data_IF_794878954218
#
_entry.id   IF_794878954218
#
_cell.length_a   1.000
_cell.length_b   1.000
_cell.length_c   1.000
_cell.angle_alpha   90.00
_cell.angle_beta   90.00
_cell.angle_gamma   90.00
#
_symmetry.space_group_name_H-M   'P 1'
#
loop_
_entity.id
_entity.type
_entity.pdbx_description
1 polymer ?
#
# COMPACT_ATOMS: atom_id res chain seq x y z
N UNK A 1 0.84 -1.79 38.79
CA UNK A 1 0.92 -3.13 38.88
C UNK A 1 1.36 -3.54 37.24
N UNK A 2 2.78 -3.48 36.96
CA UNK A 2 3.15 -3.73 35.30
C UNK A 2 2.68 -5.31 35.25
N UNK A 3 1.82 -5.33 34.32
CA UNK A 3 1.52 -6.98 33.60
C UNK A 3 2.48 -6.76 32.65
N UNK A 4 3.83 -7.34 33.39
CA UNK A 4 4.45 -7.75 31.65
C UNK A 4 3.30 -8.96 31.20
N UNK A 5 2.62 -8.72 30.16
CA UNK A 5 2.34 -9.97 29.08
C UNK A 5 3.10 -10.32 29.02
N UNK A 6 3.78 -12.18 29.36
CA UNK A 6 4.47 -12.95 29.18
C UNK A 6 4.61 -13.21 27.34
N UNK A 7 5.67 -12.64 26.58
CA UNK A 7 5.57 -12.70 25.54
C UNK A 7 4.93 -13.87 24.73
N UNK A 8 4.20 -14.06 23.56
CA UNK A 8 3.74 -14.87 23.41
C UNK A 8 4.56 -15.70 22.40
N UNK A 9 5.67 -16.81 22.67
CA UNK A 9 6.62 -17.16 21.89
C UNK A 9 6.22 -17.71 20.40
N UNK A 10 4.22 -18.39 20.38
CA UNK A 10 4.13 -18.96 19.47
C UNK A 10 3.69 -17.55 17.96
N UNK A 11 3.41 -17.50 18.72
CA UNK A 11 2.89 -15.89 17.66
C UNK A 11 4.41 -14.84 17.14
N UNK A 12 5.14 -15.01 17.80
CA UNK A 12 6.33 -14.49 17.60
C UNK A 12 7.26 -15.26 16.61
N UNK A 13 7.19 -16.71 16.75
CA UNK A 13 7.44 -17.07 15.77
C UNK A 13 6.91 -17.53 14.68
N UNK A 14 5.75 -17.54 14.43
CA UNK A 14 4.84 -17.46 13.13
C UNK A 14 5.06 -16.13 12.40
N UNK A 15 5.21 -15.04 13.26
CA UNK A 15 5.49 -13.71 12.46
C UNK A 15 6.45 -13.75 11.90
N UNK A 16 8.28 -14.17 12.71
CA UNK A 16 9.30 -14.47 11.97
C UNK A 16 9.40 -15.53 11.10
N UNK A 17 8.66 -16.31 10.83
CA UNK A 17 8.36 -17.02 9.73
C UNK A 17 7.69 -16.63 8.81
N UNK A 18 6.73 -15.62 9.00
CA UNK A 18 5.91 -15.01 7.61
C UNK A 18 6.72 -14.26 7.43
N UNK A 19 7.22 -13.03 7.81
CA UNK A 19 8.21 -12.16 7.87
C UNK A 19 9.46 -12.60 7.04
N UNK A 20 10.34 -14.02 7.49
CA UNK A 20 11.56 -14.19 6.64
C UNK A 20 10.97 -14.67 5.31
N UNK A 21 9.63 -15.46 5.15
CA UNK A 21 9.40 -15.93 3.77
C UNK A 21 9.16 -14.88 2.34
N UNK A 22 8.37 -13.78 3.35
CA UNK A 22 8.39 -12.30 2.80
C UNK A 22 9.36 -11.48 2.28
N UNK A 23 10.93 -11.59 2.91
CA UNK A 23 11.79 -10.95 2.75
C UNK A 23 12.48 -11.32 1.57
N UNK A 24 12.18 -13.17 1.93
CA UNK A 24 13.06 -14.36 0.82
C UNK A 24 12.64 -14.27 -0.57
N UNK A 25 10.85 -13.82 -0.81
CA UNK A 25 10.55 -13.31 -1.83
C UNK A 25 10.92 -12.48 -2.77
N UNK A 26 10.75 -11.24 -1.67
CA UNK A 26 11.32 -10.32 -2.45
C UNK A 26 12.72 -9.68 -2.74
N UNK A 27 13.47 -10.32 -2.00
CA UNK A 27 14.84 -10.42 -2.59
C UNK A 27 15.17 -11.02 -3.49
N UNK A 28 14.54 -12.35 -3.90
CA UNK A 28 14.61 -13.10 -5.37
C UNK A 28 13.48 -12.38 -6.40
N UNK A 29 12.50 -11.74 -6.09
CA UNK A 29 12.09 -10.94 -7.01
C UNK A 29 12.85 -9.39 -7.52
N UNK A 30 13.56 -9.18 -6.79
CA UNK A 30 14.50 -8.10 -7.02
C UNK A 30 15.30 -8.09 -7.74
N UNK A 31 16.14 -9.08 -7.69
CA UNK A 31 17.12 -9.99 -8.79
C UNK A 31 16.97 -9.32 -10.01
N UNK A 32 15.44 -10.28 -10.12
CA UNK A 32 14.95 -10.07 -11.53
C UNK A 32 14.30 -9.07 -12.48
N UNK A 33 14.58 -7.85 -11.42
CA UNK A 33 13.92 -6.75 -11.99
C UNK A 33 14.96 -5.89 -12.42
N UNK A 34 15.68 -6.33 -13.66
CA UNK A 34 17.27 -5.32 -13.70
C UNK A 34 16.78 -4.03 -15.21
N UNK A 35 15.37 -4.14 -15.19
CA UNK A 35 15.31 -2.90 -15.78
C UNK A 35 14.34 -1.77 -15.45
N UNK A 36 14.03 -0.92 -15.98
CA UNK A 36 12.86 0.16 -15.58
C UNK A 36 11.37 -0.72 -15.63
N UNK A 37 11.44 -1.14 -16.74
CA UNK A 37 9.67 -1.61 -17.08
C UNK A 37 9.67 -2.60 -16.36
N UNK A 38 10.66 -3.65 -16.29
CA UNK A 38 10.57 -4.90 -15.06
C UNK A 38 10.37 -4.09 -13.91
N UNK A 39 11.09 -2.95 -13.40
CA UNK A 39 10.58 -2.44 -11.87
C UNK A 39 9.62 -1.51 -11.67
N UNK A 40 8.83 -0.71 -12.65
CA UNK A 40 8.02 -0.43 -12.56
C UNK A 40 6.31 -0.75 -13.06
N UNK A 41 6.53 -1.95 -13.77
CA UNK A 41 5.35 -2.54 -14.69
C UNK A 41 5.25 -3.93 -14.86
N UNK A 42 6.85 -4.66 -13.95
CA UNK A 42 6.59 -6.16 -14.28
C UNK A 42 6.82 -6.88 -15.53
N UNK A 43 7.44 -5.58 -16.46
CA UNK A 43 7.87 -6.39 -17.66
C UNK A 43 6.26 -6.33 -18.77
N UNK A 44 5.11 -6.03 -17.78
CA UNK A 44 3.88 -5.62 -18.99
C UNK A 44 3.23 -6.97 -18.74
N UNK A 45 3.62 -8.13 -18.07
CA UNK A 45 3.70 -9.78 -18.55
C UNK A 45 2.38 -10.41 -17.31
N UNK A 46 2.03 -9.11 -16.43
CA UNK A 46 1.17 -9.79 -15.35
C UNK A 46 -0.26 -10.08 -15.95
N UNK A 47 -0.79 -11.07 -15.92
CA UNK A 47 -2.22 -11.66 -15.67
C UNK A 47 -3.30 -10.34 -14.94
N UNK A 48 -4.87 -10.20 -15.22
CA UNK A 48 -5.11 -8.86 -14.83
C UNK A 48 -5.31 -10.01 -13.41
N UNK A 49 -5.50 -10.87 -13.16
CA UNK A 49 -5.83 -12.08 -11.59
C UNK A 49 -4.45 -11.43 -10.88
N UNK A 50 -2.90 -11.75 -11.49
CA UNK A 50 -1.82 -11.62 -10.63
C UNK A 50 -1.55 -10.12 -10.22
N UNK A 51 -2.37 -9.04 -10.79
CA UNK A 51 -2.09 -7.72 -10.55
C UNK A 51 -3.48 -7.08 -9.28
N UNK A 52 -4.84 -7.68 -9.75
CA UNK A 52 -5.39 -7.75 -8.55
C UNK A 52 -4.80 -8.54 -7.69
N UNK A 53 -4.92 -9.80 -7.49
CA UNK A 53 -3.71 -10.31 -5.94
C UNK A 53 -2.97 -9.20 -5.46
N UNK A 54 -1.71 -8.91 -6.28
CA UNK A 54 -0.99 -7.92 -5.74
C UNK A 54 -1.62 -6.67 -5.25
N UNK A 55 -2.65 -6.04 -5.85
CA UNK A 55 -2.97 -4.48 -5.52
C UNK A 55 -3.70 -4.92 -3.58
N UNK A 56 -4.25 -5.74 -3.85
CA UNK A 56 -5.51 -6.53 -2.80
C UNK A 56 -4.13 -6.76 -1.70
N UNK A 57 -2.73 -7.56 -1.67
CA UNK A 57 -2.34 -7.81 -0.68
C UNK A 57 -1.40 -6.23 -0.35
N UNK A 58 -1.21 -5.42 -1.26
CA UNK A 58 -0.79 -4.15 -0.93
C UNK A 58 -1.69 -3.19 -0.20
N UNK A 59 -3.19 -3.18 -0.47
CA UNK A 59 -3.75 -2.96 0.02
C UNK A 59 -3.95 -2.96 1.78
N UNK A 60 -4.02 -4.05 1.97
CA UNK A 60 -4.58 -4.98 2.88
C UNK A 60 -3.22 -4.59 4.24
N UNK A 61 -3.17 -3.65 4.71
CA UNK A 61 -2.17 -2.63 5.79
C UNK A 61 -2.85 -2.78 7.20
N UNK A 62 -1.66 -2.34 7.92
CA UNK A 62 -2.24 -1.47 9.36
C UNK A 62 -3.42 -0.51 9.20
N UNK A 63 -2.96 0.01 8.47
CA UNK A 63 -3.88 1.15 8.35
C UNK A 63 -5.35 1.12 7.89
N UNK A 64 -5.29 0.62 6.85
CA UNK A 64 -6.57 -0.26 6.10
C UNK A 64 -6.96 -1.26 6.50
N UNK A 65 -6.67 -2.16 6.85
CA UNK A 65 -7.34 -3.29 7.52
C UNK A 65 -7.62 -3.52 8.82
N UNK A 66 -6.82 -3.31 9.99
CA UNK A 66 -6.41 -2.95 10.97
C UNK A 66 -7.54 -1.95 11.86
N UNK A 67 -6.99 -0.76 11.20
CA UNK A 67 -7.64 0.64 11.40
C UNK A 67 -8.82 0.35 11.24
N UNK A 68 -9.32 -0.04 9.77
CA UNK A 68 -10.83 0.16 9.80
C UNK A 68 -11.88 -1.11 10.22
N UNK A 69 -11.20 -2.17 10.47
CA UNK A 69 -11.96 -3.02 11.77
C UNK A 69 -11.99 -2.61 13.28
N UNK A 70 -10.78 -1.73 13.50
CA UNK A 70 -11.10 -1.41 14.84
C UNK A 70 -12.24 -0.64 15.02
N UNK A 71 -12.19 0.43 14.13
CA UNK A 71 -12.77 1.58 13.30
C UNK A 71 -14.53 0.72 14.05
N UNK A 72 -15.27 -0.41 12.60
CA UNK A 72 -16.54 -0.87 12.82
C UNK A 72 -16.15 -1.29 13.86
N UNK A 73 -15.23 -2.13 14.61
CA UNK A 73 -15.69 -2.57 16.41
C UNK A 73 -16.19 -1.24 17.07
N UNK A 74 -15.48 -0.47 17.44
CA UNK A 74 -15.89 0.83 18.37
C UNK A 74 -16.86 1.81 18.01
N UNK A 75 -17.40 1.89 16.58
CA UNK A 75 -18.08 2.75 15.83
C UNK A 75 -19.40 2.19 15.16
N UNK A 76 -19.00 0.65 15.07
CA UNK A 76 -20.39 -0.01 14.27
C UNK A 76 -20.48 0.54 13.09
N UNK A 77 -21.42 1.04 12.04
CA UNK A 77 -21.83 1.09 11.19
C UNK A 77 -21.25 2.89 10.60
N UNK A 78 -21.11 3.49 11.61
CA UNK A 78 -20.14 4.79 11.03
C UNK A 78 -18.47 4.45 10.72
N UNK A 79 -18.20 3.22 11.31
CA UNK A 79 -16.57 3.16 10.96
C UNK A 79 -16.72 2.18 9.62
N UNK A 80 -17.89 1.61 9.32
CA UNK A 80 -17.72 1.33 8.35
C UNK A 80 -18.15 2.12 6.67
N UNK A 81 -19.01 3.43 6.93
CA UNK A 81 -18.86 4.86 6.22
C UNK A 81 -17.78 4.66 5.70
N UNK A 82 -16.66 4.74 6.67
CA UNK A 82 -14.88 4.84 6.07
C UNK A 82 -14.44 3.98 4.90
N UNK A 83 -14.86 2.91 5.25
CA UNK A 83 -14.42 1.64 4.01
C UNK A 83 -15.39 2.31 3.14
N UNK A 84 -16.80 2.71 2.85
CA UNK A 84 -16.92 2.94 1.51
C UNK A 84 -16.47 3.85 0.70
N UNK A 85 -15.83 4.98 1.56
CA UNK A 85 -15.55 6.56 1.14
C UNK A 85 -14.21 5.26 -0.08
N UNK A 86 -13.24 4.92 0.76
CA UNK A 86 -12.27 3.52 -0.06
C UNK A 86 -12.62 3.56 -1.58
N UNK A 87 -13.57 2.00 -1.08
CA UNK A 87 -14.57 1.62 -2.38
C UNK A 87 -14.80 2.53 -3.80
N UNK A 88 -15.46 3.85 -3.33
CA UNK A 88 -16.01 4.82 -4.34
C UNK A 88 -14.60 5.12 -5.11
N UNK A 89 -13.54 5.35 -3.99
CA UNK A 89 -12.00 6.17 -4.63
C UNK A 89 -11.51 5.05 -5.80
N UNK A 90 -11.17 3.62 -5.18
CA UNK A 90 -11.00 2.81 -6.20
C UNK A 90 -11.53 2.55 -7.31
N UNK A 91 -13.05 2.66 -7.58
CA UNK A 91 -14.04 2.55 -8.05
C UNK A 91 -13.65 3.92 -9.32
N UNK A 92 -13.49 5.08 -8.88
CA UNK A 92 -13.38 6.24 -9.49
C UNK A 92 -12.11 5.76 -10.29
N UNK A 93 -11.13 5.73 -9.72
CA UNK A 93 -9.99 5.89 -9.71
C UNK A 93 -9.82 4.40 -11.19
N UNK A 94 -10.59 3.54 -10.80
CA UNK A 94 -10.50 1.79 -12.11
C UNK A 94 -11.19 2.25 -13.72
N UNK A 95 -12.31 3.26 -13.29
CA UNK A 95 -12.98 3.42 -14.56
C UNK A 95 -12.05 4.85 -15.02
N UNK A 96 -12.10 5.75 -14.26
CA UNK A 96 -11.95 7.14 -15.08
C UNK A 96 -10.65 7.50 -15.32
N UNK A 97 -9.44 7.07 -14.71
CA UNK A 97 -8.19 7.39 -14.71
C UNK A 97 -7.52 5.61 -15.10
N UNK A 98 -7.70 4.76 -14.49
CA UNK A 98 -6.71 3.70 -15.14
C UNK A 98 -6.36 3.46 -16.49
N UNK A 99 -7.20 3.30 -16.56
CA UNK A 99 -7.08 3.10 -18.89
C UNK A 99 -6.31 4.16 -19.50
N UNK A 100 -6.71 5.67 -19.23
CA UNK A 100 -6.10 6.57 -19.69
C UNK A 100 -4.88 6.70 -18.98
N UNK A 101 -4.24 6.31 -17.74
CA UNK A 101 -2.78 6.41 -17.49
C UNK A 101 -1.92 5.45 -17.98
N UNK A 102 -2.29 4.24 -18.19
CA UNK A 102 -2.19 3.24 -18.95
C UNK A 102 -1.82 3.80 -20.09
N UNK A 103 -2.59 3.81 -21.12
CA UNK A 103 -2.91 4.39 -22.59
C UNK A 103 -1.14 5.73 -22.70
N UNK A 104 -1.03 6.59 -21.55
CA UNK A 104 -0.38 7.66 -21.48
C UNK A 104 1.42 6.86 -21.48
N UNK A 105 1.18 5.67 -21.19
CA UNK A 105 2.48 4.98 -21.44
C UNK A 105 3.84 5.62 -20.77
N UNK A 106 3.39 6.22 -19.19
CA UNK A 106 3.93 6.51 -17.86
C UNK A 106 3.70 5.55 -16.80
N UNK A 107 4.31 5.43 -16.02
CA UNK A 107 5.07 4.88 -15.28
C UNK A 107 4.21 5.56 -13.37
N UNK A 108 4.61 7.08 -13.43
CA UNK A 108 4.23 7.78 -12.45
C UNK A 108 3.24 8.72 -12.84
N UNK A 109 2.42 9.23 -11.46
CA UNK A 109 1.18 10.04 -11.64
C UNK A 109 2.34 11.32 -12.34
N UNK A 110 3.66 11.93 -11.83
CA UNK A 110 4.19 12.68 -12.22
C UNK A 110 4.80 12.82 -13.30
N UNK A 111 5.20 11.43 -13.75
CA UNK A 111 5.26 11.79 -15.75
C UNK A 111 4.05 12.17 -16.33
N UNK A 112 2.64 11.01 -15.84
CA UNK A 112 1.54 11.65 -16.55
C UNK A 112 1.33 13.19 -16.77
N UNK A 113 1.26 13.64 -15.32
CA UNK A 113 1.44 15.18 -15.43
C UNK A 113 2.43 15.85 -15.66
N UNK A 114 3.35 15.84 -15.85
CA UNK A 114 4.73 16.38 -16.77
C UNK A 114 4.53 16.39 -18.63
N UNK A 115 3.76 15.14 -18.65
CA UNK A 115 3.42 14.98 -20.20
C UNK A 115 2.56 15.94 -21.00
N UNK A 116 1.78 16.66 -19.84
CA UNK A 116 0.52 17.80 -20.62
C UNK A 116 0.99 19.33 -19.59
N UNK A 117 1.73 19.59 -18.65
CA UNK A 117 2.31 20.67 -18.08
C UNK A 117 3.62 20.74 -18.05
N UNK A 118 4.07 21.63 -18.01
CA UNK A 118 5.84 21.87 -17.95
C UNK A 118 6.09 21.45 -16.51
N UNK A 119 7.55 20.46 -17.66
CA UNK A 119 7.69 19.21 -16.65
C UNK A 119 8.00 19.62 -15.21
N UNK A 120 9.11 20.63 -15.32
CA UNK A 120 9.61 20.96 -13.45
C UNK A 120 8.82 21.85 -12.57
N UNK A 121 7.50 22.68 -12.99
CA UNK A 121 6.99 22.78 -11.67
C UNK A 121 5.85 21.65 -11.47
N UNK A 122 5.28 20.72 -12.84
CA UNK A 122 4.66 19.44 -12.45
C UNK A 122 5.44 18.72 -11.28
N UNK A 123 6.79 18.59 -11.97
CA UNK A 123 7.13 16.86 -11.03
C UNK A 123 7.43 17.66 -9.71
N UNK A 124 8.09 19.11 -9.75
CA UNK A 124 7.87 19.40 -8.19
C UNK A 124 7.01 19.45 -7.41
N UNK A 125 5.26 19.48 -8.08
CA UNK A 125 4.24 19.98 -7.15
C UNK A 125 3.83 18.63 -6.54
N UNK A 126 4.10 17.63 -8.02
CA UNK A 126 3.78 16.04 -7.23
C UNK A 126 4.80 15.09 -6.56
N UNK A 127 5.91 15.92 -6.35
CA UNK A 127 6.68 15.39 -5.29
C UNK A 127 6.31 15.99 -3.91
N UNK A 128 5.96 17.42 -4.00
CA UNK A 128 5.67 17.96 -2.51
C UNK A 128 4.04 17.34 -1.86
N UNK A 129 3.89 17.05 -3.25
CA UNK A 129 1.95 16.21 -2.54
C UNK A 129 1.82 14.51 -2.12
N UNK A 130 2.97 14.23 -3.14
CA UNK A 130 3.69 13.13 -2.60
C UNK A 130 4.67 12.36 -1.31
N UNK A 131 4.87 13.46 -0.90
CA UNK A 131 6.05 13.64 0.40
C UNK A 131 4.88 13.68 1.53
N UNK A 132 4.04 14.77 1.07
CA UNK A 132 3.29 14.94 2.74
C UNK A 132 1.68 14.17 2.93
N UNK A 133 1.41 13.21 1.32
CA UNK A 133 0.54 11.73 1.60
C UNK A 133 1.08 10.70 2.23
N UNK A 134 2.62 10.35 1.82
CA UNK A 134 3.60 9.28 2.59
C UNK A 134 3.35 9.89 3.65
N UNK A 135 4.40 10.80 4.44
CA UNK A 135 3.99 11.30 5.26
C UNK A 135 3.16 10.85 6.51
N UNK A 136 1.92 11.44 6.15
CA UNK A 136 0.73 10.84 7.07
C UNK A 136 0.42 9.43 6.68
N UNK A 137 0.38 9.07 5.86
CA UNK A 137 0.20 7.44 5.86
C UNK A 137 1.40 6.82 7.05
N UNK A 138 2.38 7.29 6.74
CA UNK A 138 3.77 6.45 7.72
C UNK A 138 3.22 6.42 8.85
N UNK A 139 2.48 7.24 9.54
CA UNK A 139 2.43 7.86 10.86
C UNK A 139 0.96 6.60 11.31
N UNK A 140 0.52 6.52 10.41
CA UNK A 140 -0.97 5.54 10.82
C UNK A 140 -0.38 3.80 10.54
N UNK A 141 0.48 3.66 9.89
CA UNK A 141 1.20 2.70 9.86
C UNK A 141 2.22 2.28 10.80
N UNK A 142 3.43 3.08 11.31
CA UNK A 142 3.90 3.09 12.54
C UNK A 142 2.77 2.75 13.75
N UNK A 143 1.93 3.64 13.91
CA UNK A 143 0.96 3.34 14.94
C UNK A 143 0.27 1.65 15.25
N UNK A 144 0.10 1.16 14.17
CA UNK A 144 -0.51 0.16 13.82
C UNK A 144 0.44 -1.09 13.98
N UNK A 145 1.64 -0.55 12.97
CA UNK A 145 2.84 -1.90 13.51
C UNK A 145 3.42 -1.79 14.84
N UNK A 146 3.55 -0.39 15.89
CA UNK A 146 3.61 -0.48 17.52
C UNK A 146 2.49 -1.55 18.02
N UNK A 147 1.25 -1.12 17.75
CA UNK A 147 -0.11 -1.90 18.08
C UNK A 147 0.07 -3.59 18.03
N UNK A 148 0.34 -3.84 16.76
CA UNK A 148 0.96 -5.27 17.29
C UNK A 148 2.15 -6.24 17.73
N UNK A 149 3.02 -5.31 17.93
CA UNK A 149 4.47 -5.49 18.46
C UNK A 149 3.53 -5.69 19.76
N UNK A 150 3.04 -4.96 20.67
CA UNK A 150 2.59 -4.96 21.83
C UNK A 150 1.96 -5.90 22.20
N UNK A 151 0.91 -6.35 21.26
CA UNK A 151 0.18 -7.61 20.88
C UNK A 151 0.94 -9.23 21.00
N UNK A 152 1.99 -9.03 20.69
CA UNK A 152 3.11 -10.28 20.69
C UNK A 152 3.66 -10.85 21.85
#
# INVERSE_FOLDING_TARGET
>A
MTVFAAVNVEAVVIFAIVLGITLGITYWASKRATSAVGFYAAGRQITGVQNGLAISGDYLSAASFLGIAGLIFLFGFDGFLYSIGFLVAFLTVMFLLAERMRNAGKYTIADVLAFRLRERPARTAAAMGTLAVVAFYLIAQMVGAGVLIQAL
#
